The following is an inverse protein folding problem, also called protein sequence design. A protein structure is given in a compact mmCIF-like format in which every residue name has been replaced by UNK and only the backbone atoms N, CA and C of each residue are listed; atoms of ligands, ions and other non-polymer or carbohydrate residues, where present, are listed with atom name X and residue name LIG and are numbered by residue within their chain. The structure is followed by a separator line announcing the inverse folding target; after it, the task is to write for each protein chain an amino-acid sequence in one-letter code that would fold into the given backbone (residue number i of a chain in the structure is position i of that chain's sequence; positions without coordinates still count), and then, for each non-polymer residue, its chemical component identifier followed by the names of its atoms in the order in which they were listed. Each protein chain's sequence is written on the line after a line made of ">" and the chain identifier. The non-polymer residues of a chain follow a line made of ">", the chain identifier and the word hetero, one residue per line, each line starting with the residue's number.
data_IF_781365965295
#
_entry.id   IF_781365965295
#
_cell.length_a   1.000
_cell.length_b   1.000
_cell.length_c   1.000
_cell.angle_alpha   90.00
_cell.angle_beta   90.00
_cell.angle_gamma   90.00
#
_symmetry.space_group_name_H-M   'P 1'
#
loop_
_entity.id
_entity.type
_entity.pdbx_description
1 polymer ?
#
# COMPACT_ATOMS: atom_id res chain seq x y z
N UNK A 1 -13.66 -2.41 -13.90
CA UNK A 1 -14.11 -3.21 -13.06
C UNK A 1 -12.93 -3.31 -11.66
N UNK A 2 -11.69 -3.50 -11.72
CA UNK A 2 -11.43 -3.37 -10.33
C UNK A 2 -11.74 -2.81 -9.38
N UNK A 3 -12.43 -3.28 -8.08
CA UNK A 3 -13.22 -2.26 -7.27
C UNK A 3 -14.72 -3.13 -7.32
N UNK A 4 -15.59 -3.43 -8.51
CA UNK A 4 -16.82 -4.10 -8.42
C UNK A 4 -17.33 -5.40 -8.48
N UNK A 5 -15.54 -6.17 -8.74
CA UNK A 5 -15.77 -7.65 -8.40
C UNK A 5 -14.76 -8.38 -7.08
N UNK A 6 -15.72 -9.20 -6.45
CA UNK A 6 -14.89 -9.36 -4.90
C UNK A 6 -13.64 -10.45 -5.83
N UNK A 7 -12.48 -10.60 -5.30
CA UNK A 7 -11.39 -10.94 -5.70
C UNK A 7 -11.72 -12.36 -5.44
N UNK A 8 -10.56 -13.21 -6.75
CA UNK A 8 -11.14 -14.75 -6.44
C UNK A 8 -10.44 -15.41 -5.02
N UNK A 9 -11.71 -16.34 -4.97
CA UNK A 9 -11.10 -17.56 -3.80
C UNK A 9 -9.25 -17.40 -3.48
N UNK A 10 -8.73 -17.31 -1.88
CA UNK A 10 -7.68 -17.68 -1.68
C UNK A 10 -6.69 -15.93 -2.73
N UNK A 11 -7.29 -15.14 -2.45
CA UNK A 11 -6.95 -13.78 -3.35
C UNK A 11 -7.33 -12.43 -2.45
N UNK A 12 -6.61 -11.35 -2.50
CA UNK A 12 -7.02 -10.31 -1.88
C UNK A 12 -6.81 -9.14 -3.02
N UNK A 13 -7.31 -7.94 -3.27
CA UNK A 13 -7.27 -6.75 -3.77
C UNK A 13 -5.97 -6.07 -3.08
N UNK A 14 -5.31 -5.47 -4.02
CA UNK A 14 -4.27 -4.72 -3.38
C UNK A 14 -3.77 -3.06 -4.40
N UNK A 15 -3.61 -2.29 -3.35
CA UNK A 15 -3.26 -1.19 -4.17
C UNK A 15 -1.58 -1.35 -3.89
N UNK A 16 -0.54 -0.75 -5.14
CA UNK A 16 0.63 -0.92 -4.91
C UNK A 16 1.02 0.84 -4.63
N UNK A 17 2.05 0.79 -3.63
CA UNK A 17 2.32 2.15 -3.52
C UNK A 17 3.10 2.29 -4.61
N UNK A 18 3.62 4.45 -4.76
CA UNK A 18 4.39 4.56 -5.99
C UNK A 18 3.80 4.55 -7.35
N UNK A 19 2.90 3.49 -7.98
CA UNK A 19 2.00 4.17 -9.12
C UNK A 19 0.46 3.54 -9.08
N UNK A 20 0.14 3.33 -7.46
CA UNK A 20 -1.25 2.96 -7.20
C UNK A 20 -2.10 2.38 -8.15
N UNK A 21 -1.33 1.22 -8.65
CA UNK A 21 -2.34 0.05 -9.35
C UNK A 21 -2.35 -0.54 -8.73
N UNK A 22 -3.85 -1.08 -8.90
CA UNK A 22 -4.73 -2.63 -8.70
C UNK A 22 -4.50 -3.59 -8.93
N UNK A 23 -4.20 -4.65 -7.93
CA UNK A 23 -3.77 -5.71 -8.14
C UNK A 23 -4.94 -6.58 -7.46
N UNK A 24 -5.23 -8.37 -8.26
CA UNK A 24 -5.45 -9.32 -7.06
C UNK A 24 -4.15 -10.20 -6.79
N UNK A 25 -3.70 -10.09 -5.45
CA UNK A 25 -2.59 -11.21 -5.23
C UNK A 25 -2.73 -12.20 -4.44
N UNK A 26 -2.68 -13.51 -4.53
CA UNK A 26 -3.13 -14.66 -3.54
C UNK A 26 -2.23 -14.21 -2.05
N UNK A 27 -2.80 -15.04 -1.23
CA UNK A 27 -2.48 -15.05 -0.09
C UNK A 27 -0.99 -15.57 0.55
N UNK A 28 -0.36 -16.61 -0.38
CA UNK A 28 0.97 -17.15 -0.43
C UNK A 28 1.68 -16.28 -0.66
N UNK A 29 1.83 -15.05 -1.43
CA UNK A 29 2.53 -14.17 -1.69
C UNK A 29 2.61 -12.65 -0.95
N UNK A 30 2.11 -13.43 0.38
CA UNK A 30 2.04 -11.86 1.28
C UNK A 30 3.62 -12.06 2.29
N UNK A 31 3.83 -11.06 2.48
CA UNK A 31 4.85 -11.25 3.58
C UNK A 31 4.21 -9.43 4.60
N UNK A 32 4.59 -9.98 6.03
CA UNK A 32 4.76 -8.56 6.82
C UNK A 32 5.59 -7.54 6.68
N UNK A 33 5.10 -6.88 6.41
CA UNK A 33 5.96 -5.31 5.77
C UNK A 33 7.35 -4.85 6.43
N UNK A 34 7.18 -5.37 7.75
CA UNK A 34 8.70 -5.11 8.69
C UNK A 34 9.43 -6.16 8.22
N UNK A 35 8.85 -7.31 7.74
CA UNK A 35 10.29 -8.68 7.54
C UNK A 35 10.38 -7.95 5.81
N UNK A 36 9.81 -8.00 5.02
CA UNK A 36 10.27 -7.53 4.35
C UNK A 36 11.02 -6.65 3.56
N UNK A 37 10.88 -5.15 4.43
CA UNK A 37 12.19 -4.10 4.49
C UNK A 37 13.34 -4.94 4.81
N UNK A 38 13.61 -5.61 5.90
CA UNK A 38 14.53 -6.35 6.10
C UNK A 38 14.68 -7.50 5.06
N UNK A 39 14.34 -8.08 4.42
CA UNK A 39 14.27 -9.37 3.81
C UNK A 39 15.09 -8.87 2.19
N UNK A 40 14.95 -7.83 1.89
CA UNK A 40 15.14 -6.90 0.75
C UNK A 40 15.82 -5.95 0.74
N UNK A 41 16.27 -5.48 1.83
CA UNK A 41 17.31 -4.14 1.98
C UNK A 41 18.13 -3.83 1.22
N UNK A 42 18.86 -5.51 0.90
CA UNK A 42 20.31 -4.93 -0.30
C UNK A 42 19.71 -4.70 -2.22
N UNK A 43 18.32 -5.29 -2.14
CA UNK A 43 18.30 -4.86 -3.44
C UNK A 43 17.23 -4.18 -3.78
N UNK A 44 16.90 -3.30 -2.14
CA UNK A 44 16.01 -1.95 -2.23
C UNK A 44 17.06 -0.84 -2.34
N UNK A 45 18.17 -1.23 -1.68
CA UNK A 45 19.19 -0.35 -1.64
C UNK A 45 19.78 -0.10 -3.27
N UNK A 46 20.46 -1.27 -3.94
CA UNK A 46 20.42 -1.20 -5.18
C UNK A 46 19.80 -1.09 -6.67
N UNK A 47 18.35 -1.00 -6.61
CA UNK A 47 17.20 -0.70 -7.16
C UNK A 47 17.65 0.36 -8.07
N UNK A 48 17.50 0.72 -8.86
CA UNK A 48 17.81 2.02 -10.04
C UNK A 48 16.22 1.93 -10.10
N UNK A 49 15.64 1.76 -10.13
CA UNK A 49 13.16 1.65 -10.35
C UNK A 49 12.78 2.72 -9.45
N UNK A 50 13.48 3.99 -9.89
CA UNK A 50 12.43 5.19 -9.35
C UNK A 50 11.15 5.01 -8.74
N UNK A 51 10.27 4.48 -9.42
CA UNK A 51 9.08 3.56 -9.22
C UNK A 51 9.02 2.99 -7.89
N UNK A 52 9.91 1.90 -7.67
CA UNK A 52 9.77 1.17 -6.19
C UNK A 52 10.60 1.58 -5.05
N UNK A 53 11.71 2.31 -5.75
CA UNK A 53 12.07 3.08 -4.54
C UNK A 53 11.18 4.61 -3.89
N UNK A 54 10.12 4.72 -4.81
CA UNK A 54 9.17 5.42 -4.01
C UNK A 54 8.05 5.10 -3.72
N UNK A 55 7.44 3.83 -3.95
CA UNK A 55 6.22 3.17 -3.68
C UNK A 55 6.88 2.45 -2.06
N UNK A 56 8.36 2.00 -1.84
CA UNK A 56 9.03 1.48 -0.49
C UNK A 56 9.01 2.55 0.57
N UNK A 57 9.35 4.20 0.00
CA UNK A 57 9.38 4.77 0.57
C UNK A 57 7.95 5.58 0.77
N UNK A 58 7.02 5.43 0.61
CA UNK A 58 5.50 6.03 0.71
C UNK A 58 5.06 4.52 1.28
N UNK A 59 5.31 3.35 1.58
CA UNK A 59 4.69 2.44 2.33
C UNK A 59 5.52 2.40 3.71
N UNK A 60 6.56 2.91 3.61
CA UNK A 60 7.04 3.07 4.84
C UNK A 60 6.58 4.31 5.68
N UNK A 61 6.47 5.41 5.12
CA UNK A 61 5.93 6.73 5.79
C UNK A 61 4.29 6.03 6.49
N UNK A 62 3.88 5.36 5.55
CA UNK A 62 2.73 5.52 5.92
C UNK A 62 1.71 4.26 7.19
N UNK A 63 3.00 3.02 6.98
CA UNK A 63 3.11 2.40 8.15
C UNK A 63 3.65 2.99 9.39
N UNK A 64 4.41 3.78 9.18
CA UNK A 64 5.33 4.06 10.52
C UNK A 64 4.76 5.88 10.99
N UNK A 65 3.58 6.07 10.49
CA UNK A 65 2.87 7.41 10.72
C UNK A 65 2.38 7.69 11.61
N UNK A 66 1.63 6.65 12.43
CA UNK A 66 1.21 6.28 13.80
C UNK A 66 2.26 6.28 15.38
N UNK A 67 3.69 6.17 14.35
CA UNK A 67 4.68 6.04 15.33
C UNK A 67 5.62 6.61 15.56
N UNK A 68 5.55 7.93 14.54
CA UNK A 68 6.66 8.98 14.42
C UNK A 68 6.25 9.48 13.53
N UNK A 69 7.27 11.02 13.03
CA UNK A 69 6.37 11.86 12.14
C UNK A 69 7.91 11.00 11.09
N UNK A 70 7.05 11.01 9.73
CA UNK A 70 8.11 10.40 8.86
C UNK A 70 7.79 11.35 7.60
N UNK A 71 7.19 12.81 7.18
CA UNK A 71 7.12 13.49 6.12
C UNK A 71 8.56 13.66 5.34
N UNK A 72 9.59 14.09 6.37
CA UNK A 72 10.97 14.36 5.55
C UNK A 72 12.07 13.00 5.44
N UNK A 73 11.21 12.17 5.45
CA UNK A 73 12.05 10.20 5.35
C UNK A 73 12.65 9.90 4.05
N UNK A 74 14.17 9.78 3.70
CA UNK A 74 14.02 9.07 2.66
C UNK A 74 14.64 7.81 2.96
N UNK A 75 15.01 6.90 2.30
CA UNK A 75 14.85 5.47 2.24
C UNK A 75 16.11 5.45 3.07
N UNK A 76 17.13 5.92 3.40
CA UNK A 76 18.00 5.66 5.01
C UNK A 76 17.16 5.85 5.96
N UNK A 77 16.62 6.59 6.48
CA UNK A 77 15.77 6.52 7.81
C UNK A 77 14.78 5.55 7.53
N UNK A 78 14.28 4.87 6.92
CA UNK A 78 13.51 3.74 6.48
C UNK A 78 14.13 2.90 7.06
N UNK A 79 15.22 2.10 6.66
CA UNK A 79 16.45 1.29 6.80
C UNK A 79 16.89 1.24 8.51
N UNK A 80 17.17 2.61 8.89
CA UNK A 80 17.51 2.80 10.02
C UNK A 80 16.83 2.43 11.44
N UNK A 81 15.44 3.37 11.28
CA UNK A 81 14.52 3.05 11.86
C UNK A 81 13.68 1.76 12.17
N UNK A 82 14.09 0.70 11.16
CA UNK A 82 13.01 -0.90 10.94
C UNK A 82 14.06 -1.08 11.65
N UNK A 83 15.69 -0.89 11.46
CA UNK A 83 16.70 -2.10 12.11
C UNK A 83 16.94 -1.77 13.81
N UNK A 84 15.92 -0.09 13.99
CA UNK A 84 16.36 -0.13 15.30
C UNK A 84 14.65 -0.33 16.51
N UNK A 85 14.15 -0.48 15.82
CA UNK A 85 12.89 -0.95 15.87
C UNK A 85 12.04 -1.77 15.74
N UNK A 86 12.25 -2.80 14.53
CA UNK A 86 11.87 -4.48 14.13
C UNK A 86 10.93 -4.82 14.78
N UNK A 87 11.86 -5.18 15.92
CA UNK A 87 11.16 -5.79 16.84
C UNK A 87 10.13 -5.02 17.56
N UNK A 88 10.13 -3.98 17.84
CA UNK A 88 9.15 -3.24 18.72
C UNK A 88 7.89 -3.11 17.90
N UNK A 89 8.02 -2.98 16.37
CA UNK A 89 6.61 -3.25 15.60
C UNK A 89 6.03 -4.02 15.90
N UNK A 90 6.41 -5.56 15.76
CA UNK A 90 5.89 -6.90 15.78
C UNK A 90 4.72 -6.57 17.23
N UNK A 91 5.28 -6.23 18.20
CA UNK A 91 4.26 -6.05 19.49
C UNK A 91 3.58 -4.99 19.30
N UNK A 92 3.70 -3.86 18.44
CA UNK A 92 2.36 -3.23 18.33
C UNK A 92 1.47 -3.54 17.62
N UNK A 93 1.83 -4.12 16.99
CA UNK A 93 0.49 -4.38 15.37
C UNK A 93 -0.71 -5.48 16.30
N UNK A 94 -0.04 -6.09 17.47
CA UNK A 94 -1.07 -6.83 17.87
C UNK A 94 -2.32 -6.20 18.74
N UNK A 95 -2.11 -4.91 19.12
CA UNK A 95 -2.33 -3.80 20.12
C UNK A 95 -3.95 -2.77 19.26
N UNK A 96 -3.27 -3.09 18.27
CA UNK A 96 -4.28 -1.77 17.26
C UNK A 96 -5.10 -2.24 16.30
N UNK A 97 -6.12 -3.61 16.17
CA UNK A 97 -6.95 -4.27 15.90
C UNK A 97 -8.44 -3.94 16.18
N UNK A 98 -8.68 -2.61 16.75
CA UNK A 98 -9.91 -2.33 17.34
C UNK A 98 -9.98 -1.04 16.86
N UNK A 99 -9.59 -0.65 15.60
CA UNK A 99 -9.76 0.69 14.72
C UNK A 99 -11.03 0.08 14.50
N UNK A 100 -12.06 1.95 13.94
CA UNK A 100 -13.24 1.71 12.78
C UNK A 100 -12.84 2.07 11.39
N UNK A 101 -13.85 1.05 10.30
CA UNK A 101 -13.06 1.04 9.10
C UNK A 101 -12.56 2.14 8.57
N UNK A 102 -13.42 3.37 9.07
CA UNK A 102 -12.89 4.96 8.65
C UNK A 102 -11.14 4.97 8.46
N UNK A 103 -10.65 3.98 9.59
CA UNK A 103 -9.22 4.62 10.12
C UNK A 103 -8.17 3.47 9.75
N UNK A 104 -8.90 2.55 8.89
CA UNK A 104 -7.79 1.51 8.24
C UNK A 104 -6.91 1.60 7.66
N UNK A 105 -7.04 3.19 6.75
CA UNK A 105 -6.27 3.44 5.55
C UNK A 105 -5.97 4.87 5.93
N UNK A 106 -4.43 4.84 5.69
CA UNK A 106 -3.96 6.43 5.36
C UNK A 106 -4.93 7.14 4.37
N UNK A 107 -4.58 8.80 5.20
CA UNK A 107 -5.70 9.68 4.02
C UNK A 107 -5.12 9.54 2.76
N UNK A 108 -3.83 9.20 2.38
CA UNK A 108 -3.34 9.32 1.05
C UNK A 108 -4.20 7.90 0.28
N UNK A 109 -4.04 6.88 0.80
CA UNK A 109 -4.86 5.57 0.48
C UNK A 109 -5.94 5.56 0.00
N UNK A 110 -6.48 6.26 0.84
CA UNK A 110 -8.03 6.95 0.95
C UNK A 110 -8.56 7.81 -0.47
N UNK A 111 -7.67 9.04 -0.67
CA UNK A 111 -8.00 9.70 -1.79
C UNK A 111 -7.11 8.79 -3.24
N UNK A 112 -6.30 8.24 -3.15
CA UNK A 112 -6.09 7.12 -4.37
C UNK A 112 -7.57 6.36 -4.58
N UNK A 113 -7.91 5.65 -3.66
CA UNK A 113 -8.88 4.79 -4.09
C UNK A 113 -10.21 5.65 -4.28
N UNK A 114 -10.32 6.31 -3.93
CA UNK A 114 -11.73 7.71 -4.24
C UNK A 114 -11.38 8.06 -5.77
N UNK A 115 -10.43 7.83 -6.37
CA UNK A 115 -9.37 8.69 -7.87
C UNK A 115 -9.96 7.10 -8.89
N UNK A 116 -9.86 6.10 -7.84
CA UNK A 116 -9.73 4.76 -9.24
C UNK A 116 -11.66 4.64 -9.22
N UNK A 117 -12.16 4.84 -7.84
CA UNK A 117 -13.55 4.79 -8.19
C UNK A 117 -14.17 5.60 -8.59
N UNK A 118 -14.11 6.79 -9.02
CA UNK A 118 -13.93 8.08 -9.83
C UNK A 118 -14.20 8.03 -11.42
N UNK A 119 -12.73 7.68 -11.25
CA UNK A 119 -12.33 7.42 -13.16
C UNK A 119 -13.51 5.74 -13.52
N UNK A 120 -13.67 4.93 -12.65
CA UNK A 120 -14.45 3.80 -12.74
C UNK A 120 -15.86 3.99 -13.40
N UNK A 121 -16.19 4.80 -12.72
CA UNK A 121 -17.40 5.45 -13.15
C UNK A 121 -18.17 6.46 -14.08
N UNK A 122 -16.76 6.96 -14.37
CA UNK A 122 -16.74 7.54 -15.68
C UNK A 122 -16.82 6.49 -17.36
N UNK A 123 -15.78 5.69 -16.74
CA UNK A 123 -15.44 4.60 -17.88
C UNK A 123 -16.65 3.85 -18.13
N UNK A 124 -17.22 3.55 -17.10
CA UNK A 124 -18.91 2.66 -17.28
C UNK A 124 -19.84 3.65 -17.54
N UNK A 125 -19.92 5.04 -18.02
CA UNK A 125 -20.81 5.80 -18.48
C UNK A 125 -20.54 6.00 -19.37
N UNK A 126 -19.11 6.05 -20.49
CA UNK A 126 -18.75 6.13 -21.55
C UNK A 126 -19.42 4.96 -22.54
N UNK A 127 -19.18 4.00 -21.94
CA UNK A 127 -19.38 2.64 -22.65
C UNK A 127 -20.76 2.17 -22.61
N UNK A 128 -21.49 2.59 -21.81
CA UNK A 128 -23.11 2.54 -22.09
C UNK A 128 -23.78 3.19 -23.36
N UNK A 129 -23.18 4.86 -23.32
CA UNK A 129 -23.12 5.66 -24.27
C UNK A 129 -22.70 5.18 -25.74
N UNK A 130 -21.54 4.67 -26.28
CA UNK A 130 -21.49 3.92 -26.87
C UNK A 130 -22.46 2.85 -27.50
N UNK A 131 -22.92 1.95 -26.17
CA UNK A 131 -23.67 0.70 -26.40
C UNK A 131 -25.39 0.73 -27.41
N UNK A 132 -25.73 2.34 -26.86
CA UNK A 132 -27.21 2.50 -27.17
C UNK A 132 -27.09 4.16 -28.55
N UNK A 133 -25.85 3.39 -29.35
CA UNK A 133 -25.99 3.75 -30.40
C UNK A 133 -25.48 2.75 -31.77
#
# INVERSE_FOLDING_TARGET
>A
DCAMSEPKLEHQWVMWYGDYTLSQVSYNNFLDFHCGIEKFEDQIKQSKRELYRRGILEASKDYCVSYCKTNDWNLSDVFDWFKSNGDKVALLRDKNSSGTEGQRYTLRIREELARHIGRSGEAAVREHKLRDK
#
